data_IF_774640608895
#
_entry.id   IF_774640608895
#
_cell.length_a   1.000
_cell.length_b   1.000
_cell.length_c   1.000
_cell.angle_alpha   90.00
_cell.angle_beta   90.00
_cell.angle_gamma   90.00
#
_symmetry.space_group_name_H-M   'P 1'
#
loop_
_entity.id
_entity.type
_entity.pdbx_description
1 polymer ?
#
# COMPACT_ATOMS: atom_id res chain seq x y z
N UNK A 1 8.60 2.44 -6.71
CA UNK A 1 9.05 1.30 -6.63
C UNK A 1 7.37 0.54 -7.19
N UNK A 2 8.30 -0.66 -7.68
CA UNK A 2 7.59 -2.09 -8.06
C UNK A 2 7.33 -3.56 -6.81
N UNK A 3 6.02 -3.62 -6.76
CA UNK A 3 5.34 -4.79 -5.62
C UNK A 3 5.53 -6.27 -6.69
N UNK A 4 6.05 -6.94 -5.93
CA UNK A 4 5.83 -8.07 -6.88
C UNK A 4 4.22 -8.55 -6.93
N UNK A 5 4.24 -9.40 -7.60
CA UNK A 5 2.84 -10.21 -8.01
C UNK A 5 2.37 -11.34 -6.70
N UNK A 6 3.76 -12.16 -6.97
CA UNK A 6 4.13 -13.07 -5.53
C UNK A 6 3.38 -12.35 -4.47
N UNK A 7 4.04 -10.92 -3.91
CA UNK A 7 3.15 -10.53 -2.99
C UNK A 7 1.42 -9.93 -2.83
N UNK A 8 1.42 -9.64 -4.03
CA UNK A 8 -0.25 -9.80 -4.20
C UNK A 8 -1.14 -11.00 -4.28
N UNK A 9 -0.46 -11.90 -4.61
CA UNK A 9 -0.92 -13.09 -4.70
C UNK A 9 -1.15 -13.88 -3.19
N UNK A 10 -0.02 -13.21 -2.56
CA UNK A 10 -0.19 -13.57 -0.77
C UNK A 10 -0.73 -13.13 -0.32
N UNK A 11 -1.66 -11.55 -0.11
CA UNK A 11 -2.98 -10.89 0.44
C UNK A 11 -3.54 -11.68 -0.01
N UNK A 12 -4.03 -12.21 -1.24
CA UNK A 12 -5.35 -12.15 -1.70
C UNK A 12 -5.40 -14.04 -1.12
N UNK A 13 -4.58 -14.82 -1.20
CA UNK A 13 -4.82 -15.68 -0.56
C UNK A 13 -4.75 -16.20 1.52
N UNK A 14 -4.58 -14.98 1.96
CA UNK A 14 -4.75 -14.67 3.23
C UNK A 14 -6.25 -14.62 3.77
N UNK A 15 -6.67 -13.41 2.78
CA UNK A 15 -7.84 -12.82 2.59
C UNK A 15 -8.93 -13.91 2.15
N UNK A 16 -8.99 -14.47 1.06
CA UNK A 16 -9.76 -15.52 0.61
C UNK A 16 -8.94 -16.24 0.59
N UNK A 17 -9.07 -17.42 1.55
CA UNK A 17 -7.86 -18.62 1.24
C UNK A 17 -9.30 -20.09 0.48
N UNK A 18 -10.54 -19.79 0.45
CA UNK A 18 -11.59 -20.39 -0.52
C UNK A 18 -11.62 -20.12 -1.58
N UNK A 19 -11.07 -18.76 -2.71
CA UNK A 19 -11.59 -18.55 -3.18
C UNK A 19 -13.17 -17.96 -3.82
N UNK A 20 -13.50 -17.85 -3.14
CA UNK A 20 -14.76 -17.45 -2.87
C UNK A 20 -15.23 -16.10 -1.98
N UNK A 21 -16.16 -15.13 -2.40
CA UNK A 21 -16.64 -14.33 -1.15
C UNK A 21 -17.73 -15.20 -0.95
N UNK A 22 -18.29 -15.80 0.16
CA UNK A 22 -19.08 -16.45 0.45
C UNK A 22 -20.71 -16.14 0.61
N UNK A 23 -21.00 -14.83 1.09
CA UNK A 23 -21.82 -13.95 0.99
C UNK A 23 -22.29 -13.69 -0.44
N UNK A 24 -21.71 -13.08 -1.81
CA UNK A 24 -22.20 -12.93 -2.74
C UNK A 24 -22.39 -14.62 -3.50
N UNK A 25 -21.98 -15.35 -3.10
CA UNK A 25 -21.75 -16.93 -3.66
C UNK A 25 -23.31 -17.16 -3.08
N UNK A 26 -23.72 -17.29 -2.06
CA UNK A 26 -24.81 -17.86 -1.40
C UNK A 26 -26.47 -16.84 -1.69
N UNK A 27 -26.41 -15.58 -1.89
CA UNK A 27 -26.83 -14.08 -2.42
C UNK A 27 -27.21 -14.88 -4.04
N UNK A 28 -26.61 -15.47 -4.50
CA UNK A 28 -26.32 -16.05 -6.01
C UNK A 28 -26.15 -14.61 -7.33
N UNK A 29 -25.61 -13.38 -6.59
CA UNK A 29 -25.51 -12.01 -7.18
C UNK A 29 -24.06 -12.08 -7.84
N UNK A 30 -23.12 -12.86 -7.73
CA UNK A 30 -21.82 -13.19 -8.52
C UNK A 30 -21.64 -12.40 -9.54
N UNK A 31 -22.87 -12.63 -10.59
CA UNK A 31 -22.30 -12.61 -12.06
C UNK A 31 -23.21 -11.14 -12.61
N UNK A 32 -23.64 -10.51 -11.12
CA UNK A 32 -24.26 -9.10 -11.81
C UNK A 32 -23.24 -7.74 -11.76
N UNK A 33 -23.52 -7.41 -13.42
CA UNK A 33 -22.14 -6.27 -13.44
C UNK A 33 -22.55 -4.85 -12.25
N UNK A 34 -21.48 -4.06 -12.06
CA UNK A 34 -21.41 -3.60 -11.03
C UNK A 34 -19.99 -2.47 -10.64
N UNK A 35 -20.12 -1.11 -10.52
CA UNK A 35 -19.53 -0.42 -10.64
C UNK A 35 -18.74 0.10 -9.00
N UNK A 36 -17.80 0.22 -8.43
CA UNK A 36 -17.28 0.39 -7.22
C UNK A 36 -16.65 1.60 -7.37
N UNK A 37 -16.52 2.80 -6.34
CA UNK A 37 -15.70 3.93 -6.29
C UNK A 37 -15.01 4.16 -4.54
N UNK A 38 -13.81 4.32 -4.70
CA UNK A 38 -13.13 4.60 -3.79
C UNK A 38 -12.82 6.06 -3.35
N UNK A 39 -13.61 6.54 -2.28
CA UNK A 39 -13.07 7.66 -2.11
C UNK A 39 -12.35 8.59 -0.64
N UNK A 40 -11.72 9.16 -0.45
CA UNK A 40 -11.31 9.79 0.47
C UNK A 40 -12.31 10.65 1.60
N UNK A 41 -12.25 10.35 2.94
CA UNK A 41 -12.68 11.01 4.15
C UNK A 41 -11.90 12.29 4.56
N UNK A 42 -10.02 12.26 4.29
CA UNK A 42 -9.45 12.93 5.07
C UNK A 42 -8.78 13.52 3.46
N UNK A 43 -7.90 14.57 3.75
CA UNK A 43 -6.84 14.97 2.66
C UNK A 43 -5.56 13.94 3.47
N UNK A 44 -5.00 13.45 2.16
CA UNK A 44 -4.35 12.24 2.19
C UNK A 44 -3.06 12.00 0.81
N UNK A 45 -2.35 11.80 1.09
CA UNK A 45 -1.13 10.98 -0.17
C UNK A 45 -1.36 9.98 -1.06
N UNK A 46 -1.63 9.77 -1.13
CA UNK A 46 -2.27 8.10 -2.29
C UNK A 46 -1.13 7.69 -2.54
N UNK A 47 -1.61 5.98 -1.86
CA UNK A 47 -0.75 5.03 -2.26
C UNK A 47 -1.97 3.85 -2.25
N UNK A 48 -1.21 3.28 -3.32
CA UNK A 48 -1.04 1.50 -3.84
C UNK A 48 -2.31 1.28 -5.00
N UNK A 49 -2.99 2.40 -5.55
CA UNK A 49 -3.38 2.07 -6.77
C UNK A 49 -3.03 1.18 -8.01
N UNK A 50 -2.19 1.29 -8.24
CA UNK A 50 -1.39 0.37 -9.41
C UNK A 50 -1.68 -0.87 -8.78
N UNK A 51 -1.25 -1.41 -7.39
CA UNK A 51 -1.09 -2.85 -6.87
C UNK A 51 -2.96 -2.72 -6.39
N UNK A 52 -3.46 -2.09 -6.55
CA UNK A 52 -5.53 -2.39 -6.56
C UNK A 52 -5.78 -2.68 -7.61
N UNK A 53 -5.21 -2.75 -8.69
CA UNK A 53 -5.73 -2.76 -10.09
C UNK A 53 -5.06 -3.72 -10.50
N UNK A 54 -3.77 -4.08 -10.04
CA UNK A 54 -3.51 -5.55 -10.39
C UNK A 54 -4.72 -6.49 -9.80
N UNK A 55 -4.79 -6.23 -8.26
CA UNK A 55 -5.58 -7.04 -7.48
C UNK A 55 -7.17 -7.48 -8.33
N UNK A 56 -7.95 -6.00 -8.54
CA UNK A 56 -9.15 -6.36 -9.67
C UNK A 56 -8.93 -7.17 -10.73
N UNK A 57 -7.81 -6.89 -11.41
CA UNK A 57 -7.38 -7.51 -12.99
C UNK A 57 -7.60 -9.16 -12.38
N UNK A 58 -7.18 -9.53 -11.10
CA UNK A 58 -7.16 -11.08 -11.05
C UNK A 58 -8.40 -11.37 -10.94
N UNK A 59 -9.42 -10.79 -10.45
CA UNK A 59 -10.55 -11.59 -10.27
C UNK A 59 -11.99 -10.77 -11.47
N UNK A 60 -11.18 -10.38 -12.60
CA UNK A 60 -11.94 -10.09 -13.66
C UNK A 60 -12.93 -9.09 -13.66
N UNK A 61 -12.15 -7.93 -13.11
CA UNK A 61 -12.58 -6.42 -12.69
C UNK A 61 -11.55 -5.26 -13.74
N UNK A 62 -11.81 -4.47 -14.10
CA UNK A 62 -11.67 -3.43 -15.11
C UNK A 62 -11.66 -2.32 -14.08
N UNK A 63 -10.51 -1.15 -14.39
CA UNK A 63 -9.99 0.26 -13.52
C UNK A 63 -10.85 0.69 -14.73
N UNK A 64 -11.65 1.73 -14.23
CA UNK A 64 -12.17 2.47 -14.95
C UNK A 64 -11.29 4.03 -15.50
N UNK A 65 -10.94 4.62 -14.20
CA UNK A 65 -10.88 5.47 -13.53
C UNK A 65 -9.38 5.45 -12.06
N UNK A 66 -8.69 5.75 -11.98
CA UNK A 66 -7.35 5.78 -11.27
C UNK A 66 -6.34 7.04 -11.19
N UNK A 67 -6.54 7.80 -10.05
CA UNK A 67 -5.28 8.71 -9.44
C UNK A 67 -3.67 7.66 -9.36
N UNK A 68 -2.74 8.35 -9.49
CA UNK A 68 -1.95 7.61 -9.67
C UNK A 68 -0.99 7.45 -8.39
N UNK A 69 -0.49 6.75 -7.58
CA UNK A 69 0.23 6.74 -6.44
C UNK A 69 1.04 7.78 -6.53
N UNK A 70 1.21 8.76 -5.09
CA UNK A 70 1.88 10.01 -4.81
C UNK A 70 0.89 11.13 -5.53
N UNK A 71 -0.45 11.37 -5.81
CA UNK A 71 -1.53 12.07 -5.84
C UNK A 71 -2.17 12.69 -4.72
N UNK A 72 -2.24 14.09 -4.26
CA UNK A 72 -2.39 14.55 -3.15
C UNK A 72 -4.08 14.73 -3.00
N UNK A 73 -4.79 13.95 -2.50
CA UNK A 73 -6.18 14.29 -2.12
C UNK A 73 -6.61 14.84 -1.41
N UNK A 74 -8.08 15.74 -1.39
CA UNK A 74 -8.68 16.44 -0.81
C UNK A 74 -10.31 15.42 -0.54
N UNK A 75 -10.47 15.75 0.96
CA UNK A 75 -11.62 15.29 1.42
C UNK A 75 -12.46 14.88 0.37
N UNK A 76 -13.39 14.11 0.21
CA UNK A 76 -14.71 13.51 -0.96
C UNK A 76 -14.11 13.46 -2.32
N UNK A 77 -12.26 13.52 -2.55
CA UNK A 77 -12.21 12.99 -4.12
C UNK A 77 -12.78 11.45 -4.17
N UNK A 78 -13.18 10.96 -5.30
CA UNK A 78 -12.83 9.95 -5.50
C UNK A 78 -11.65 9.91 -6.24
N UNK A 79 -10.87 8.48 -6.15
CA UNK A 79 -9.47 8.52 -6.45
C UNK A 79 -9.28 7.05 -7.27
N UNK A 80 -10.48 6.01 -7.02
CA UNK A 80 -10.26 5.28 -8.33
C UNK A 80 -11.93 4.46 -8.69
N UNK A 81 -12.48 4.14 -9.56
CA UNK A 81 -13.27 3.33 -9.81
C UNK A 81 -13.26 2.06 -10.65
N UNK A 82 -13.84 1.39 -10.30
CA UNK A 82 -13.54 0.06 -10.54
C UNK A 82 -14.94 -0.42 -11.05
N UNK A 83 -14.45 -1.47 -12.09
CA UNK A 83 -16.14 -2.17 -12.89
C UNK A 83 -16.14 -3.34 -13.02
N UNK A 84 -16.78 -4.42 -12.82
CA UNK A 84 -16.94 -6.07 -13.17
C UNK A 84 -17.80 -6.50 -12.67
N UNK A 85 -18.15 -7.71 -12.40
CA UNK A 85 -19.10 -8.40 -11.94
C UNK A 85 -18.77 -8.65 -10.47
N UNK A 86 -20.05 -8.54 -9.75
CA UNK A 86 -20.17 -8.55 -8.40
C UNK A 86 -19.33 -9.43 -7.48
N UNK A 87 -19.08 -10.51 -7.91
CA UNK A 87 -17.85 -11.50 -7.10
C UNK A 87 -16.33 -10.96 -7.18
N UNK A 88 -16.10 -10.32 -8.74
CA UNK A 88 -14.64 -9.58 -7.96
C UNK A 88 -14.40 -8.54 -7.55
N UNK A 89 -15.78 -7.64 -7.27
CA UNK A 89 -15.86 -6.24 -7.19
C UNK A 89 -15.87 -6.34 -5.29
N UNK A 90 -16.41 -7.70 -4.97
CA UNK A 90 -16.33 -7.84 -3.46
C UNK A 90 -15.20 -8.38 -3.19
N UNK A 91 -14.83 -9.19 -3.76
CA UNK A 91 -13.23 -9.93 -3.63
C UNK A 91 -12.26 -9.16 -3.21
N UNK A 92 -11.80 -7.82 -4.38
CA UNK A 92 -10.92 -6.88 -4.22
C UNK A 92 -11.55 -5.78 -3.42
N UNK A 93 -12.27 -5.77 -2.80
CA UNK A 93 -12.80 -4.46 -2.19
C UNK A 93 -11.85 -4.85 -1.15
N UNK A 94 -12.30 -5.32 -0.22
CA UNK A 94 -11.49 -5.03 2.04
C UNK A 94 -9.74 -5.28 1.41
N UNK A 95 -9.45 -6.27 0.43
CA UNK A 95 -7.86 -5.94 0.06
C UNK A 95 -7.42 -5.06 -0.08
N UNK A 96 -7.99 -4.12 -1.22
CA UNK A 96 -7.87 -2.73 -1.79
C UNK A 96 -7.79 -1.87 -0.61
N UNK A 97 -9.04 -2.03 0.32
CA UNK A 97 -9.53 -0.50 1.15
C UNK A 97 -8.25 -1.37 2.21
N UNK A 98 -7.88 -1.97 2.58
CA UNK A 98 -6.79 -2.31 3.77
C UNK A 98 -5.28 -1.36 2.84
N UNK A 99 -5.28 -1.90 1.93
CA UNK A 99 -4.11 -1.11 1.29
C UNK A 99 -4.37 0.68 1.34
N UNK A 100 -4.97 1.06 0.65
CA UNK A 100 -5.68 2.15 0.97
C UNK A 100 -5.68 2.95 2.54
N UNK A 101 -5.87 2.91 3.20
CA UNK A 101 -6.24 2.79 4.58
C UNK A 101 -5.12 2.98 5.13
N UNK A 102 -4.22 1.77 5.14
CA UNK A 102 -2.94 1.98 5.93
C UNK A 102 -1.97 2.64 5.31
N UNK A 103 -1.73 2.37 3.85
CA UNK A 103 -0.30 3.19 2.80
C UNK A 103 -0.77 4.51 2.98
N UNK A 104 -2.09 4.76 2.76
CA UNK A 104 -1.73 6.50 2.47
C UNK A 104 -1.70 6.97 3.75
N UNK A 105 -2.29 6.47 4.91
CA UNK A 105 -2.11 7.06 5.79
C UNK A 105 -0.18 7.24 6.63
N UNK A 106 0.39 6.20 6.18
CA UNK A 106 1.69 6.10 6.01
C UNK A 106 2.05 7.29 5.16
N UNK A 107 1.84 7.28 4.21
CA UNK A 107 2.41 8.20 3.01
C UNK A 107 2.52 9.41 3.52
N UNK A 108 0.82 10.19 3.65
CA UNK A 108 0.48 11.12 4.58
C UNK A 108 1.56 11.64 5.75
N UNK A 109 1.12 10.78 6.50
CA UNK A 109 2.41 11.29 7.88
C UNK A 109 3.70 10.75 7.49
N UNK A 110 4.70 10.58 6.57
CA UNK A 110 5.70 10.49 6.16
C UNK A 110 5.90 12.28 5.54
N UNK A 111 4.76 12.11 4.67
CA UNK A 111 4.78 13.71 3.78
C UNK A 111 4.75 14.74 5.07
N UNK A 112 4.05 14.70 6.02
CA UNK A 112 3.96 15.97 6.92
C UNK A 112 5.33 15.84 7.72
N UNK A 113 5.88 14.94 8.05
CA UNK A 113 7.30 14.74 8.69
C UNK A 113 8.43 15.44 8.14
N UNK A 114 8.46 15.14 6.73
CA UNK A 114 9.50 16.02 5.38
C UNK A 114 8.82 17.73 5.66
N UNK A 115 7.87 17.94 5.39
CA UNK A 115 7.62 19.26 5.26
C UNK A 115 8.12 19.65 6.41
N UNK A 116 7.65 19.77 8.07
CA UNK A 116 7.62 19.92 8.78
C UNK A 116 9.51 20.57 8.79
N UNK A 117 10.43 19.05 9.09
CA UNK A 117 12.06 19.21 8.76
C UNK A 117 12.54 19.47 8.30
N UNK A 118 11.87 20.12 6.68
CA UNK A 118 12.33 21.08 5.66
C UNK A 118 12.22 22.25 5.71
N UNK A 119 10.64 22.70 6.54
CA UNK A 119 10.25 23.88 6.98
C UNK A 119 11.18 24.70 8.02
N UNK A 120 12.20 23.58 8.52
CA UNK A 120 13.57 24.58 8.94
C UNK A 120 14.94 24.28 8.55
N UNK A 121 15.11 22.68 7.80
CA UNK A 121 16.59 23.04 6.98
C UNK A 121 15.94 22.17 6.21
N UNK A 122 15.73 22.48 4.83
CA UNK A 122 15.56 22.10 3.62
C UNK A 122 16.48 20.85 3.18
N UNK A 123 17.81 21.06 3.39
CA UNK A 123 18.83 19.98 2.92
C UNK A 123 18.98 19.10 4.24
N UNK A 124 17.78 18.51 4.96
CA UNK A 124 17.81 17.52 6.36
C UNK A 124 16.83 16.68 5.36
N UNK A 125 17.67 15.40 5.41
CA UNK A 125 16.71 14.15 4.85
C UNK A 125 16.35 13.43 5.75
N UNK A 126 15.27 13.07 5.66
CA UNK A 126 14.10 12.54 7.02
C UNK A 126 14.47 10.32 6.48
N UNK A 127 15.17 10.22 7.07
CA UNK A 127 15.48 8.47 7.03
C UNK A 127 14.51 7.64 7.98
N UNK A 128 13.95 6.67 7.14
CA UNK A 128 13.09 5.59 7.96
C UNK A 128 14.31 4.19 8.70
N UNK A 129 13.70 3.69 9.90
CA UNK A 129 14.29 2.32 10.23
C UNK A 129 14.33 1.36 9.67
N UNK A 130 14.85 -0.01 10.01
CA UNK A 130 14.08 -1.30 9.32
C UNK A 130 13.28 -1.76 10.56
N UNK A 131 12.50 -1.25 11.40
CA UNK A 131 11.55 -1.61 12.78
C UNK A 131 9.73 -1.18 11.47
N UNK A 132 9.81 -2.25 10.90
CA UNK A 132 8.35 -2.18 10.24
C UNK A 132 7.86 -3.78 10.74
N UNK A 133 6.36 -3.63 10.34
CA UNK A 133 5.89 -4.28 10.67
C UNK A 133 6.12 -5.84 10.04
N UNK A 134 6.32 -7.23 10.02
CA UNK A 134 6.64 -8.23 10.01
C UNK A 134 5.57 -8.43 8.60
N UNK A 135 6.77 -8.43 7.36
CA UNK A 135 5.61 -8.69 6.08
C UNK A 135 5.07 -7.28 5.23
N UNK A 136 5.15 -6.22 6.04
CA UNK A 136 4.72 -5.02 5.09
C UNK A 136 5.80 -4.10 4.19
N UNK A 137 6.83 -4.62 4.36
CA UNK A 137 7.93 -4.14 3.78
C UNK A 137 7.72 -3.23 2.95
N UNK A 138 7.47 -4.02 1.53
CA UNK A 138 7.62 -3.70 0.52
C UNK A 138 6.32 -2.36 0.33
N UNK A 139 4.56 -1.77 1.06
CA UNK A 139 4.02 -1.40 0.99
C UNK A 139 4.46 -0.02 1.83
N UNK A 140 5.73 -0.35 3.36
CA UNK A 140 5.75 0.42 3.48
C UNK A 140 6.50 1.82 2.97
N UNK A 141 7.69 0.97 2.51
CA UNK A 141 8.85 1.23 1.97
C UNK A 141 8.35 2.05 0.90
N UNK A 142 7.44 1.88 -0.26
CA UNK A 142 6.73 2.82 -1.09
C UNK A 142 5.93 3.94 -0.46
N UNK A 143 4.90 4.24 0.62
CA UNK A 143 4.51 4.51 1.23
C UNK A 143 5.76 5.87 1.82
N UNK A 144 6.21 5.43 2.64
CA UNK A 144 7.59 6.40 2.90
C UNK A 144 8.07 7.47 2.57
N UNK A 145 9.10 6.45 0.79
CA UNK A 145 9.33 7.06 -0.55
C UNK A 145 7.92 8.17 -1.25
N UNK A 146 6.81 7.77 -1.29
CA UNK A 146 5.84 8.52 -1.74
C UNK A 146 5.77 9.99 -0.83
N UNK A 147 5.81 10.03 0.36
CA UNK A 147 5.65 10.47 1.34
C UNK A 147 7.67 12.17 1.26
N UNK A 148 8.25 11.67 0.37
CA UNK A 148 9.38 11.98 0.55
C UNK A 148 10.73 11.79 1.48
N UNK A 149 9.96 10.48 2.28
CA UNK A 149 11.56 9.76 3.11
C UNK A 149 11.82 9.05 2.64
N UNK A 150 13.34 8.37 3.04
CA UNK A 150 13.59 7.68 2.28
C UNK A 150 14.02 6.30 2.98
N UNK A 151 14.31 5.29 2.68
CA UNK A 151 14.86 4.23 3.60
C UNK A 151 16.49 4.16 4.00
N UNK A 152 16.68 3.84 5.17
CA UNK A 152 18.19 4.20 5.55
C UNK A 152 19.04 3.06 5.00
N UNK A 153 18.00 1.65 5.51
CA UNK A 153 18.99 0.44 4.51
C UNK A 153 17.98 -0.55 4.36
N UNK A 154 17.31 -0.71 3.35
CA UNK A 154 16.39 -1.60 3.21
C UNK A 154 16.76 -3.50 3.62
N UNK A 155 18.13 -3.60 3.52
CA UNK A 155 18.45 -5.19 4.06
C UNK A 155 19.71 -5.37 4.88
N UNK A 156 20.12 -6.37 5.02
CA UNK A 156 21.67 -6.62 5.85
C UNK A 156 22.70 -6.49 4.84
N UNK A 157 22.18 -6.52 3.69
CA UNK A 157 23.34 -6.64 2.42
C UNK A 157 23.80 -5.57 2.20
N UNK A 158 23.29 -4.41 2.07
CA UNK A 158 23.32 -3.05 1.51
C UNK A 158 24.55 -2.39 2.28
N UNK A 159 24.67 -2.76 3.64
CA UNK A 159 25.56 -1.14 4.16
C UNK A 159 26.23 -2.22 5.19
N UNK A 160 27.04 -1.62 5.44
CA UNK A 160 28.27 -2.50 6.97
C UNK A 160 27.31 -1.15 8.15
N UNK A 161 26.78 -1.97 8.96
CA UNK A 161 26.03 -1.52 10.25
C UNK A 161 27.15 -1.73 11.55
N UNK A 162 28.04 -1.82 12.25
CA UNK A 162 28.38 -2.52 13.46
C UNK A 162 27.86 -2.08 14.54
N UNK A 163 27.56 -2.98 15.71
CA UNK A 163 27.28 -2.75 16.94
C UNK A 163 28.01 -3.17 18.00
N UNK A 164 27.73 -2.97 19.09
CA UNK A 164 28.83 -3.62 20.28
C UNK A 164 28.57 -5.38 20.07
N UNK A 165 27.51 -5.56 19.65
CA UNK A 165 27.42 -7.42 20.01
C UNK A 165 28.03 -8.25 18.24
N UNK A 166 28.71 -7.27 17.30
CA UNK A 166 29.76 -7.23 16.89
C UNK A 166 30.88 -7.52 17.24
N UNK A 167 31.16 -6.83 17.95
CA UNK A 167 32.30 -6.33 18.32
C UNK A 167 33.16 -7.84 19.15
N UNK A 168 31.56 -7.87 19.90
CA UNK A 168 31.99 -9.35 20.76
C UNK A 168 32.47 -10.57 20.06
N UNK A 169 32.26 -10.91 19.06
CA UNK A 169 32.60 -11.81 17.90
C UNK A 169 33.99 -11.11 17.50
N UNK A 170 34.24 -10.35 17.10
CA UNK A 170 35.80 -10.22 16.21
C UNK A 170 36.82 -9.70 17.01
N UNK A 171 36.72 -10.21 18.77
CA UNK A 171 37.84 -10.36 19.52
C UNK A 171 38.31 -9.07 20.22
N UNK A 172 37.57 -7.84 20.39
CA UNK A 172 37.31 -6.50 20.69
C UNK A 172 37.72 -6.43 22.32
#
# INVERSE_FOLDING_TARGET
>A
MYIPDSYLDELIASDIPSGIDLTTHVLGIGAQPGRMEYYTRDAALLCGTEEAARIFGRFGCTVAEALPSGSMLAPGDVFMTVEGPAAGLHMGWKICLNIFEYYCALATKARQMVDAVHAVNPLCEVLSTRKLMPGTKPFDVKALTLGGAFPHRLGLSETVLVFDHHLTFYGG
#
